data_IF_729666039467
#
_entry.id   IF_729666039467
#
_cell.length_a   1.000
_cell.length_b   1.000
_cell.length_c   1.000
_cell.angle_alpha   90.00
_cell.angle_beta   90.00
_cell.angle_gamma   90.00
#
_symmetry.space_group_name_H-M   'P 1'
#
loop_
_entity.id
_entity.type
_entity.pdbx_description
1 polymer ?
#
# COMPACT_ATOMS: atom_id res chain seq x y z
N UNK A 1 18.74 -30.56 -9.16
CA UNK A 1 19.15 -29.57 -8.58
C UNK A 1 17.60 -29.55 -7.30
N UNK A 2 17.72 -29.95 -5.89
CA UNK A 2 17.18 -29.87 -5.03
C UNK A 2 17.42 -28.91 -4.31
N UNK A 3 16.31 -28.09 -4.30
CA UNK A 3 15.95 -26.90 -3.45
C UNK A 3 16.31 -27.12 -1.99
N UNK A 4 17.15 -27.03 -1.09
CA UNK A 4 17.20 -26.95 0.37
C UNK A 4 16.17 -26.39 1.09
N UNK A 5 15.45 -27.06 1.57
CA UNK A 5 14.17 -26.12 2.58
C UNK A 5 14.68 -25.43 3.05
N UNK A 6 13.54 -23.90 2.72
CA UNK A 6 14.57 -22.58 3.57
C UNK A 6 13.35 -22.43 4.23
N UNK A 7 13.04 -21.91 5.47
CA UNK A 7 11.94 -21.43 5.57
C UNK A 7 11.28 -20.05 4.87
N UNK A 8 9.74 -19.71 4.67
CA UNK A 8 9.58 -18.75 4.01
C UNK A 8 9.93 -17.15 4.80
N UNK A 9 10.90 -16.74 5.77
CA UNK A 9 11.10 -15.54 6.17
C UNK A 9 12.75 -15.38 6.14
N UNK A 10 13.35 -17.15 5.96
CA UNK A 10 14.88 -16.78 5.73
C UNK A 10 15.36 -16.63 4.35
N UNK A 11 14.17 -17.26 3.11
CA UNK A 11 14.08 -16.71 2.16
C UNK A 11 14.46 -15.10 1.47
N UNK A 12 14.31 -14.18 2.24
CA UNK A 12 14.08 -12.40 1.94
C UNK A 12 15.58 -12.39 2.36
N UNK A 13 16.27 -13.07 2.94
CA UNK A 13 17.40 -12.48 3.68
C UNK A 13 18.69 -12.95 2.83
N UNK A 14 18.28 -13.76 2.51
CA UNK A 14 19.18 -14.91 1.33
C UNK A 14 19.43 -14.60 -0.07
N UNK A 15 18.46 -13.76 -0.54
CA UNK A 15 18.19 -13.86 -1.95
C UNK A 15 17.81 -12.09 -2.09
N UNK A 16 18.76 -12.13 -3.40
CA UNK A 16 17.94 -10.70 -3.98
C UNK A 16 16.60 -10.73 -4.28
N UNK A 17 16.07 -9.71 -3.93
CA UNK A 17 14.46 -9.25 -4.04
C UNK A 17 13.85 -8.37 -4.62
N UNK A 18 13.52 -8.60 -5.60
CA UNK A 18 12.66 -7.04 -6.03
C UNK A 18 11.33 -7.12 -5.44
N UNK A 19 11.16 -5.83 -4.91
CA UNK A 19 9.46 -5.62 -3.95
C UNK A 19 9.07 -4.33 -4.67
N UNK A 20 7.90 -4.24 -5.25
CA UNK A 20 7.31 -3.52 -5.70
C UNK A 20 6.48 -2.68 -4.52
N UNK A 21 6.81 -1.12 -4.64
CA UNK A 21 6.55 -0.36 -3.38
C UNK A 21 5.90 1.05 -3.91
N UNK A 22 4.72 1.26 -3.34
CA UNK A 22 4.10 2.87 -3.69
C UNK A 22 4.55 3.47 -2.68
N UNK A 23 6.39 4.56 -2.83
CA UNK A 23 6.93 5.42 -2.26
C UNK A 23 5.80 6.38 -1.30
N UNK A 24 5.87 6.40 -0.17
CA UNK A 24 5.29 7.57 0.69
C UNK A 24 3.84 6.98 1.10
N UNK A 25 3.39 5.57 0.35
CA UNK A 25 1.98 5.24 1.27
C UNK A 25 2.76 4.16 1.93
N UNK A 26 3.65 3.20 1.66
CA UNK A 26 4.58 1.84 2.62
C UNK A 26 5.42 3.22 3.70
N UNK A 27 5.21 2.65 5.12
CA UNK A 27 6.03 3.07 6.07
C UNK A 27 7.54 3.04 5.94
N UNK A 28 8.37 4.57 6.16
CA UNK A 28 9.44 4.21 6.01
C UNK A 28 10.00 3.04 6.75
N UNK A 29 11.28 2.62 6.38
CA UNK A 29 11.67 1.63 7.38
C UNK A 29 13.33 1.38 6.44
N UNK A 30 13.80 0.86 7.38
CA UNK A 30 15.78 0.08 7.01
C UNK A 30 15.25 -1.16 6.06
N UNK A 31 15.64 -0.67 5.48
CA UNK A 31 15.34 -2.47 4.29
C UNK A 31 17.16 -2.51 4.22
N UNK A 32 17.94 -4.36 3.89
CA UNK A 32 18.69 -4.71 3.70
C UNK A 32 19.21 -4.47 1.91
N UNK A 33 20.37 -4.12 1.36
CA UNK A 33 20.91 -3.87 0.23
C UNK A 33 20.50 -5.06 -0.57
N UNK A 34 19.80 -6.48 -0.22
CA UNK A 34 19.59 -7.13 -1.14
C UNK A 34 18.08 -7.09 -1.64
N UNK A 35 17.15 -6.59 -0.71
CA UNK A 35 16.10 -6.31 -0.97
C UNK A 35 15.71 -4.71 -1.76
N UNK A 36 15.77 -4.74 -3.14
CA UNK A 36 15.75 -4.12 -3.94
C UNK A 36 13.79 -3.50 -4.40
N UNK A 37 13.94 -1.93 -3.60
CA UNK A 37 12.46 -1.37 -4.01
C UNK A 37 12.04 -0.53 -4.84
N UNK A 38 11.21 -1.33 -5.52
CA UNK A 38 11.03 -0.39 -6.99
C UNK A 38 9.38 -0.12 -6.92
N UNK A 39 8.99 1.26 -8.29
CA UNK A 39 7.23 0.98 -8.07
C UNK A 39 7.43 2.72 -7.77
N UNK A 40 5.79 3.08 -8.12
CA UNK A 40 4.99 2.37 -9.05
C UNK A 40 5.29 2.01 -10.39
N UNK A 41 5.12 0.57 -10.79
CA UNK A 41 5.18 0.22 -12.39
C UNK A 41 3.85 0.30 -13.16
N UNK A 42 3.74 1.46 -14.03
CA UNK A 42 2.63 1.32 -14.69
C UNK A 42 2.96 1.22 -16.15
N UNK A 43 2.87 0.10 -16.54
CA UNK A 43 3.88 0.27 -18.33
C UNK A 43 1.92 0.87 -19.30
N UNK A 44 1.80 1.87 -19.08
CA UNK A 44 1.29 2.83 -20.29
C UNK A 44 1.39 2.16 -22.47
N UNK A 45 2.58 1.74 -22.26
CA UNK A 45 2.35 1.53 -23.60
C UNK A 45 1.43 0.00 -23.83
N UNK A 46 1.58 -1.14 -22.84
CA UNK A 46 1.04 -2.36 -22.60
C UNK A 46 -0.59 -2.17 -22.20
N UNK A 47 -0.85 -0.77 -21.87
CA UNK A 47 -2.36 -0.55 -21.65
C UNK A 47 -3.18 -0.50 -23.49
N UNK A 48 -4.31 -1.35 -23.46
CA UNK A 48 -5.01 -1.30 -24.52
C UNK A 48 -5.59 0.14 -25.01
N UNK A 49 -6.00 0.77 -25.73
CA UNK A 49 -6.90 1.92 -26.20
C UNK A 49 -7.94 1.60 -25.62
N UNK A 50 -8.64 2.48 -25.07
CA UNK A 50 -10.28 2.37 -25.00
C UNK A 50 -11.40 2.58 -26.19
N UNK A 51 -12.49 1.95 -25.74
CA UNK A 51 -13.15 1.74 -27.05
C UNK A 51 -13.75 2.80 -27.44
N UNK A 52 -13.99 3.61 -28.74
CA UNK A 52 -14.04 4.91 -28.50
C UNK A 52 -14.82 5.63 -27.95
N UNK A 53 -16.39 4.60 -28.35
CA UNK A 53 -17.55 4.97 -27.31
C UNK A 53 -17.33 5.40 -25.78
N UNK A 54 -16.70 4.51 -25.58
CA UNK A 54 -16.01 4.99 -24.00
C UNK A 54 -15.49 6.38 -23.52
N UNK A 55 -14.40 6.43 -25.05
CA UNK A 55 -13.87 7.68 -24.28
C UNK A 55 -14.65 8.75 -25.16
N UNK A 56 -15.19 8.94 -25.83
CA UNK A 56 -15.84 9.88 -26.04
C UNK A 56 -16.90 10.52 -24.42
N UNK A 57 -18.00 9.21 -24.33
CA UNK A 57 -18.30 9.57 -23.19
C UNK A 57 -17.65 10.28 -22.40
N UNK A 58 -16.28 9.91 -21.78
CA UNK A 58 -15.46 10.68 -20.76
C UNK A 58 -14.87 12.04 -21.41
N UNK A 59 -14.61 12.46 -22.68
CA UNK A 59 -14.42 14.07 -23.28
C UNK A 59 -15.41 13.98 -22.67
N UNK A 60 -17.31 13.67 -22.89
CA UNK A 60 -17.80 14.82 -22.57
C UNK A 60 -18.03 15.23 -21.40
N UNK A 61 -17.68 14.40 -20.62
CA UNK A 61 -18.12 14.88 -19.01
C UNK A 61 -17.15 15.50 -18.69
N UNK A 62 -16.28 15.33 -18.85
CA UNK A 62 -15.08 16.60 -18.44
C UNK A 62 -15.15 17.58 -19.24
N UNK A 63 -15.79 17.99 -20.59
CA UNK A 63 -16.63 19.10 -21.27
C UNK A 63 -17.65 19.71 -20.25
N UNK A 64 -18.56 18.83 -19.89
CA UNK A 64 -19.49 19.46 -18.95
C UNK A 64 -19.26 19.78 -17.57
N UNK A 65 -18.06 19.40 -16.90
CA UNK A 65 -18.02 19.57 -15.87
C UNK A 65 -18.24 18.29 -14.95
N UNK A 66 -18.39 17.51 -15.44
CA UNK A 66 -19.36 15.97 -14.90
C UNK A 66 -18.52 15.43 -13.90
N UNK A 67 -18.24 15.66 -12.69
CA UNK A 67 -17.73 14.30 -11.63
C UNK A 67 -17.76 13.49 -11.88
N UNK A 68 -17.18 12.94 -12.11
CA UNK A 68 -16.72 11.03 -12.03
C UNK A 68 -16.26 10.39 -10.99
N UNK A 69 -17.28 9.04 -10.95
CA UNK A 69 -16.69 7.89 -9.72
C UNK A 69 -16.31 6.76 -10.69
N UNK A 70 -14.96 6.10 -10.35
CA UNK A 70 -14.86 4.56 -11.32
C UNK A 70 -15.08 3.94 -10.34
N UNK A 71 -16.04 2.83 -10.29
CA UNK A 71 -16.31 1.73 -9.19
C UNK A 71 -15.59 0.38 -10.05
N UNK A 72 -14.59 -0.27 -9.12
CA UNK A 72 -13.92 -0.94 -9.51
C UNK A 72 -13.35 -2.30 -8.09
N UNK A 73 -13.74 -3.47 -8.20
CA UNK A 73 -13.35 -4.53 -7.67
C UNK A 73 -12.48 -5.72 -7.75
N UNK A 74 -11.88 -5.42 -8.82
CA UNK A 74 -10.66 -6.13 -9.48
C UNK A 74 -12.09 -7.61 -10.45
N UNK A 75 -10.89 -8.24 -10.71
CA UNK A 75 -11.34 -9.72 -11.44
C UNK A 75 -11.28 -10.83 -10.95
N UNK A 76 -11.21 -11.01 -9.90
CA UNK A 76 -11.15 -12.04 -9.26
C UNK A 76 -12.45 -12.72 -7.85
N UNK A 77 -12.90 -11.19 -7.77
CA UNK A 77 -14.07 -11.34 -6.51
C UNK A 77 -15.28 -10.91 -7.74
N UNK A 78 -16.48 -11.85 -7.57
CA UNK A 78 -17.72 -11.71 -8.41
C UNK A 78 -18.57 -11.55 -6.94
N UNK A 79 -20.03 -10.70 -6.64
CA UNK A 79 -20.81 -10.75 -5.70
C UNK A 79 -21.76 -11.42 -6.63
N UNK A 80 -21.81 -12.42 -5.73
CA UNK A 80 -23.61 -13.20 -6.06
C UNK A 80 -24.45 -12.88 -5.83
N UNK A 81 -25.85 -12.64 -6.94
CA UNK A 81 -26.55 -12.09 -6.70
C UNK A 81 -27.65 -12.38 -5.44
N UNK A 82 -28.05 -10.92 -4.86
CA UNK A 82 -28.75 -11.38 -4.02
C UNK A 82 -28.43 -11.76 -2.32
N UNK A 83 -26.86 -10.62 -2.58
CA UNK A 83 -25.73 -10.68 -1.26
C UNK A 83 -26.03 -9.04 -0.84
N UNK A 84 -26.37 -9.02 0.39
CA UNK A 84 -26.50 -7.64 0.64
C UNK A 84 -25.74 -6.41 0.78
N UNK A 85 -24.44 -6.75 0.38
CA UNK A 85 -23.27 -5.79 -0.09
C UNK A 85 -23.68 -5.21 -1.83
N UNK A 86 -24.38 -6.23 -2.40
CA UNK A 86 -24.60 -5.58 -3.81
C UNK A 86 -26.00 -4.72 -3.66
N UNK A 87 -26.86 -5.26 -3.19
CA UNK A 87 -27.56 -4.55 -3.18
C UNK A 87 -27.77 -2.86 -2.25
N UNK A 88 -26.60 -2.98 -1.52
CA UNK A 88 -26.06 -1.80 -0.69
C UNK A 88 -25.39 -0.93 -1.94
N UNK A 89 -24.16 -1.74 -2.35
CA UNK A 89 -23.91 -0.67 -3.38
C UNK A 89 -24.64 0.09 -4.46
N UNK A 90 -25.12 -0.86 -5.15
CA UNK A 90 -26.47 -0.70 -6.17
C UNK A 90 -27.32 0.87 -5.45
N UNK A 91 -28.01 0.71 -3.97
CA UNK A 91 -28.66 1.48 -3.58
C UNK A 91 -27.44 2.62 -3.18
N UNK A 92 -26.42 2.64 -3.04
CA UNK A 92 -24.94 4.18 -2.58
C UNK A 92 -25.42 4.72 -4.23
N UNK A 93 -25.11 4.21 -5.24
CA UNK A 93 -25.11 4.43 -6.20
C UNK A 93 -26.59 5.21 -7.04
N UNK A 94 -27.94 4.65 -7.05
CA UNK A 94 -28.95 4.85 -6.69
C UNK A 94 -28.71 7.00 -6.23
N UNK A 95 -28.47 7.21 -4.62
CA UNK A 95 -28.62 7.63 -4.15
C UNK A 95 -27.24 8.46 -4.31
N UNK A 96 -26.55 8.42 -5.03
CA UNK A 96 -25.44 9.35 -5.44
C UNK A 96 -26.28 9.95 -6.71
N UNK A 97 -26.76 9.21 -8.03
CA UNK A 97 -27.39 9.64 -8.73
C UNK A 97 -28.55 10.75 -8.77
N UNK A 98 -29.53 10.20 -8.06
CA UNK A 98 -30.41 11.44 -7.29
C UNK A 98 -30.46 12.30 -7.14
N UNK A 99 -29.33 12.95 -6.97
CA UNK A 99 -29.40 14.14 -6.90
C UNK A 99 -28.82 15.13 -7.68
N UNK A 100 -29.48 15.49 -8.94
CA UNK A 100 -28.88 16.39 -10.04
C UNK A 100 -27.99 17.23 -9.82
N UNK A 101 -27.84 18.09 -8.41
CA UNK A 101 -26.80 19.11 -8.05
C UNK A 101 -25.65 18.51 -8.02
N UNK A 102 -25.20 17.43 -7.82
CA UNK A 102 -24.05 16.66 -7.68
C UNK A 102 -23.26 16.63 -9.48
N UNK A 103 -23.92 16.89 -10.31
CA UNK A 103 -23.49 16.56 -11.68
C UNK A 103 -22.70 15.73 -11.61
N UNK A 104 -23.01 14.10 -11.57
CA UNK A 104 -22.33 13.06 -11.07
C UNK A 104 -22.64 12.37 -11.92
N UNK A 105 -21.24 11.57 -12.86
CA UNK A 105 -21.33 10.21 -13.36
C UNK A 105 -20.98 8.83 -12.70
N UNK A 106 -21.17 7.74 -12.83
CA UNK A 106 -20.71 7.00 -12.23
C UNK A 106 -20.30 5.51 -13.26
N UNK A 107 -19.19 5.69 -13.11
CA UNK A 107 -18.74 4.43 -13.87
C UNK A 107 -18.41 2.90 -13.37
N UNK A 108 -19.29 1.95 -13.52
CA UNK A 108 -19.40 0.66 -12.58
C UNK A 108 -18.34 -0.56 -13.97
N UNK A 109 -16.73 -0.68 -13.62
CA UNK A 109 -16.10 -2.33 -14.06
C UNK A 109 -17.02 -3.28 -13.86
N UNK A 110 -18.03 -3.71 -14.03
CA UNK A 110 -18.60 -5.20 -13.31
C UNK A 110 -18.52 -6.19 -14.19
N UNK A 111 -18.17 -7.29 -13.72
CA UNK A 111 -17.27 -8.53 -14.78
C UNK A 111 -19.30 -9.32 -15.27
N UNK A 112 -20.30 -8.60 -14.85
CA UNK A 112 -21.63 -8.92 -15.42
C UNK A 112 -21.86 -8.69 -16.58
N UNK A 113 -21.06 -7.58 -17.39
CA UNK A 113 -21.12 -7.09 -18.77
C UNK A 113 -20.09 -7.58 -19.37
N UNK A 114 -19.49 -8.59 -20.03
CA UNK A 114 -18.33 -8.50 -21.02
C UNK A 114 -16.81 -8.88 -20.49
N UNK A 115 -16.47 -9.99 -19.87
CA UNK A 115 -14.95 -10.52 -19.55
C UNK A 115 -13.98 -9.58 -20.46
N UNK A 116 -14.16 -9.57 -21.45
CA UNK A 116 -13.39 -9.59 -23.18
C UNK A 116 -13.20 -8.24 -23.03
N UNK A 117 -14.13 -7.67 -22.02
CA UNK A 117 -13.77 -5.58 -22.49
C UNK A 117 -13.56 -5.22 -21.44
N UNK A 118 -13.16 -5.59 -20.40
CA UNK A 118 -12.78 -5.10 -18.91
C UNK A 118 -10.93 -5.52 -19.39
N UNK A 119 -9.97 -4.55 -19.89
CA UNK A 119 -8.82 -4.53 -20.47
C UNK A 119 -8.10 -3.40 -19.31
N UNK A 120 -6.99 -3.58 -19.30
CA UNK A 120 -6.24 -3.16 -17.56
C UNK A 120 -6.44 -1.51 -17.67
N UNK A 121 -8.14 -0.38 -17.27
CA UNK A 121 -7.93 1.01 -16.89
C UNK A 121 -8.60 0.97 -15.74
N UNK A 122 -7.71 1.50 -14.82
CA UNK A 122 -8.31 2.30 -13.53
C UNK A 122 -7.92 3.42 -12.99
N UNK A 123 -6.77 4.05 -14.01
CA UNK A 123 -6.32 5.60 -13.48
C UNK A 123 -6.24 6.84 -14.42
N UNK A 124 -6.31 5.44 -15.86
CA UNK A 124 -6.33 6.52 -17.07
C UNK A 124 -7.02 7.46 -17.27
N UNK A 125 -8.37 8.07 -16.46
CA UNK A 125 -9.19 8.95 -17.23
C UNK A 125 -9.02 10.20 -16.24
N UNK A 126 -9.16 11.43 -17.17
CA UNK A 126 -8.89 12.59 -17.00
C UNK A 126 -10.20 13.21 -16.58
N UNK A 127 -11.19 12.68 -16.47
CA UNK A 127 -12.61 13.18 -15.96
C UNK A 127 -12.88 12.68 -14.86
N UNK A 128 -12.27 11.24 -14.28
CA UNK A 128 -12.31 10.84 -12.88
C UNK A 128 -11.70 11.37 -11.82
N UNK A 129 -12.18 11.72 -11.20
CA UNK A 129 -11.94 12.13 -9.24
C UNK A 129 -11.70 11.36 -8.40
N UNK A 130 -12.80 10.36 -8.63
CA UNK A 130 -12.49 9.59 -7.26
C UNK A 130 -12.54 7.29 -7.85
N UNK A 131 -11.68 6.86 -7.56
CA UNK A 131 -11.61 5.60 -7.44
C UNK A 131 -12.29 4.72 -5.91
N UNK A 132 -13.52 4.12 -6.53
CA UNK A 132 -13.79 3.29 -4.92
C UNK A 132 -13.64 1.60 -5.78
N UNK A 133 -12.47 1.26 -4.58
CA UNK A 133 -12.21 -0.31 -5.55
C UNK A 133 -11.90 -1.14 -4.19
N UNK A 134 -11.33 -1.93 -4.09
CA UNK A 134 -11.33 -3.29 -3.31
C UNK A 134 -9.73 -2.88 -2.24
N UNK A 135 -8.96 -1.72 -2.82
CA UNK A 135 -8.03 -1.38 -2.53
C UNK A 135 -6.59 -2.66 -2.98
N UNK A 136 -6.68 -3.66 -3.92
CA UNK A 136 -5.83 -4.17 -4.43
C UNK A 136 -4.52 -2.91 -4.59
N UNK A 137 -3.14 -3.64 -4.65
CA UNK A 137 -2.33 -2.97 -4.61
C UNK A 137 -1.96 -2.26 -5.90
N UNK A 138 -2.35 -3.10 -7.48
CA UNK A 138 -1.85 -2.44 -8.84
C UNK A 138 -3.45 -1.35 -9.03
N UNK A 139 -4.35 -1.23 -8.51
CA UNK A 139 -5.17 0.06 -8.88
C UNK A 139 -5.00 0.90 -7.74
N UNK A 140 -4.39 0.76 -6.65
CA UNK A 140 -4.49 1.79 -5.90
C UNK A 140 -3.04 2.27 -6.11
N UNK A 141 -1.99 1.82 -6.69
CA UNK A 141 -0.95 2.32 -7.15
C UNK A 141 -1.03 3.02 -8.48
N UNK A 142 -2.21 2.54 -9.21
CA UNK A 142 -2.60 2.91 -10.24
C UNK A 142 -2.81 4.79 -9.89
N UNK A 143 -3.89 4.31 -9.12
CA UNK A 143 -4.55 5.73 -8.39
C UNK A 143 -4.00 7.11 -7.92
N UNK A 144 -2.97 6.38 -7.12
CA UNK A 144 -1.88 7.42 -7.13
C UNK A 144 -1.42 8.12 -8.06
N UNK A 145 -0.50 7.30 -8.85
CA UNK A 145 0.25 7.40 -10.02
C UNK A 145 -0.09 9.08 -10.73
N UNK A 146 -2.20 9.27 -10.80
CA UNK A 146 -2.58 10.24 -11.95
C UNK A 146 -3.15 10.73 -10.81
N UNK A 147 -3.03 10.84 -9.35
CA UNK A 147 -3.39 11.66 -8.36
C UNK A 147 -4.91 11.90 -7.95
N UNK A 148 -5.56 10.57 -7.90
CA UNK A 148 -6.77 10.61 -7.84
C UNK A 148 -7.02 10.02 -6.59
N UNK A 149 -8.34 10.89 -6.07
CA UNK A 149 -8.80 10.29 -4.59
C UNK A 149 -9.54 8.52 -4.52
N UNK A 150 -9.27 7.97 -3.65
CA UNK A 150 -9.53 6.78 -3.22
C UNK A 150 -10.93 6.20 -1.86
N UNK A 151 -12.19 6.00 -3.07
CA UNK A 151 -12.83 5.05 -1.77
C UNK A 151 -12.30 3.46 -1.71
N UNK A 152 -12.34 2.93 -0.52
CA UNK A 152 -11.63 1.74 -0.33
C UNK A 152 -12.57 0.91 0.53
N UNK A 153 -12.61 -0.29 -0.06
CA UNK A 153 -13.70 -1.29 0.47
C UNK A 153 -13.10 -3.11 0.48
N UNK A 154 -12.35 -2.97 1.70
CA UNK A 154 -10.87 -3.91 1.38
C UNK A 154 -12.22 -5.51 2.33
N UNK A 155 -11.93 -6.64 1.12
CA UNK A 155 -12.46 -7.64 0.89
C UNK A 155 -11.22 -8.93 1.27
N UNK A 156 -10.31 -9.13 1.06
CA UNK A 156 -9.27 -10.24 1.65
C UNK A 156 -8.07 -9.51 1.16
N UNK A 157 -6.82 -10.85 1.83
CA UNK A 157 -5.41 -10.38 2.03
C UNK A 157 -4.79 -9.18 2.47
N UNK A 158 -4.07 -8.69 1.18
CA UNK A 158 -3.44 -7.47 1.91
C UNK A 158 -4.06 -6.27 1.74
N UNK A 159 -5.09 -6.30 1.28
CA UNK A 159 -6.11 -5.20 0.71
C UNK A 159 -6.63 -4.38 2.05
N UNK A 160 -6.85 -4.72 3.34
CA UNK A 160 -6.72 -4.28 4.54
C UNK A 160 -5.80 -3.28 4.90
N UNK A 161 -4.39 -3.65 4.86
CA UNK A 161 -3.48 -2.92 5.12
C UNK A 161 -3.14 -1.59 3.81
N UNK A 162 -3.47 -2.01 2.44
CA UNK A 162 -3.00 -1.32 1.62
C UNK A 162 -4.78 -0.05 2.14
N UNK A 163 -5.54 -0.33 2.43
CA UNK A 163 -6.69 0.87 2.58
C UNK A 163 -6.03 1.41 3.55
N UNK A 164 -6.07 0.92 4.86
CA UNK A 164 -4.93 1.68 5.92
C UNK A 164 -4.24 2.60 5.55
N UNK A 165 -3.38 2.18 5.07
CA UNK A 165 -2.19 3.16 4.83
C UNK A 165 -2.37 4.07 3.71
N UNK A 166 -3.33 3.71 3.04
CA UNK A 166 -3.82 5.51 2.00
C UNK A 166 -5.31 6.14 3.03
N UNK A 167 -6.04 5.56 3.51
CA UNK A 167 -6.56 6.23 4.86
C UNK A 167 -5.72 7.06 5.84
N UNK A 168 -4.72 7.08 5.85
CA UNK A 168 -3.27 7.05 6.75
C UNK A 168 -2.96 8.34 6.33
N UNK A 169 -2.74 8.31 5.16
CA UNK A 169 -1.55 9.11 4.38
C UNK A 169 -3.17 10.57 4.27
N UNK A 170 -4.03 10.27 4.32
CA UNK A 170 -5.13 11.25 4.14
C UNK A 170 -5.51 10.94 2.50
N UNK A 171 -5.25 10.34 1.84
CA UNK A 171 -5.67 10.70 0.18
C UNK A 171 -6.75 9.32 0.25
N UNK A 172 -7.57 8.89 0.67
CA UNK A 172 -8.57 8.06 0.89
C UNK A 172 -9.64 7.78 1.90
N UNK A 173 -10.45 7.33 1.76
CA UNK A 173 -11.53 6.78 2.58
C UNK A 173 -11.30 5.41 2.54
N UNK A 174 -11.84 4.65 4.45
CA UNK A 174 -12.20 2.90 4.01
C UNK A 174 -14.08 3.12 4.33
N UNK A 175 -14.27 1.98 3.84
CA UNK A 175 -15.66 1.12 4.19
C UNK A 175 -15.72 0.00 4.94
N UNK A 176 -16.37 -0.67 5.15
CA UNK A 176 -16.36 -2.14 6.12
C UNK A 176 -17.57 -2.89 5.26
N UNK A 177 -17.11 -3.62 4.44
CA UNK A 177 -17.79 -4.41 3.58
C UNK A 177 -18.97 -5.63 4.32
N UNK A 178 -18.92 -5.04 5.39
CA UNK A 178 -20.02 -6.03 6.29
C UNK A 178 -20.91 -5.30 7.25
N UNK A 179 -20.51 -4.04 7.15
CA UNK A 179 -21.64 -2.73 7.89
C UNK A 179 -22.04 -1.45 6.87
N UNK A 180 -21.59 -1.52 5.79
CA UNK A 180 -21.23 -0.64 5.09
C UNK A 180 -22.87 -0.02 4.54
N UNK A 181 -23.20 1.19 4.41
CA UNK A 181 -24.66 1.89 4.00
C UNK A 181 -24.75 2.44 2.89
N UNK A 182 -25.54 2.68 2.24
CA UNK A 182 -25.54 3.52 1.34
C UNK A 182 -25.47 5.42 1.46
N UNK A 183 -25.49 5.06 2.65
CA UNK A 183 -25.47 6.33 2.96
C UNK A 183 -24.66 7.15 3.39
N UNK A 184 -23.53 6.36 4.42
CA UNK A 184 -22.27 6.44 4.36
C UNK A 184 -21.54 6.32 2.89
N UNK A 185 -21.45 5.29 2.20
CA UNK A 185 -20.93 5.69 0.23
C UNK A 185 -21.38 6.94 -0.33
N UNK A 186 -22.92 7.68 0.46
CA UNK A 186 -22.67 8.84 -0.82
C UNK A 186 -22.01 10.23 0.02
N UNK A 187 -22.01 10.12 1.45
CA UNK A 187 -21.25 10.80 2.06
C UNK A 187 -19.66 10.79 2.07
N UNK A 188 -19.08 9.41 2.13
CA UNK A 188 -17.67 9.61 1.75
C UNK A 188 -17.26 9.74 0.06
N UNK A 189 -17.80 9.92 -0.56
CA UNK A 189 -18.25 9.85 -2.22
C UNK A 189 -17.64 11.56 -2.09
N UNK A 190 -19.13 11.98 -1.61
CA UNK A 190 -19.22 13.53 -1.73
C UNK A 190 -17.83 13.68 -1.01
N UNK A 191 -17.62 13.49 0.01
CA UNK A 191 -15.95 14.25 0.53
C UNK A 191 -14.87 14.27 0.02
N UNK A 192 -15.03 12.79 -0.81
CA UNK A 192 -13.51 12.68 -1.48
C UNK A 192 -13.82 13.98 -2.86
N UNK A 193 -14.89 13.98 -3.41
CA UNK A 193 -15.24 14.99 -4.70
C UNK A 193 -14.56 16.37 -4.48
N UNK A 194 -15.41 16.47 -2.99
CA UNK A 194 -15.26 18.51 -2.17
C UNK A 194 -13.57 18.16 -2.08
N UNK A 195 -13.06 18.07 -1.16
CA UNK A 195 -11.46 17.69 -0.97
C UNK A 195 -10.49 17.48 -1.89
N UNK A 196 -10.86 16.34 -2.77
CA UNK A 196 -9.72 16.38 -3.86
C UNK A 196 -9.37 17.53 -4.97
N UNK A 197 -10.89 17.93 -5.10
CA UNK A 197 -10.96 19.37 -6.39
C UNK A 197 -10.49 20.60 -5.43
N UNK A 198 -10.57 20.64 -4.40
CA UNK A 198 -10.42 21.70 -3.69
C UNK A 198 -8.48 21.80 -3.18
N UNK A 199 -7.90 23.02 -3.90
CA UNK A 199 -6.43 22.71 -3.75
C UNK A 199 -6.03 23.99 -2.45
N UNK A 200 -6.66 24.06 -1.69
CA UNK A 200 -6.66 24.50 -0.51
C UNK A 200 -6.65 23.01 0.63
N UNK A 201 -6.93 21.95 0.32
CA UNK A 201 -7.47 20.83 1.43
C UNK A 201 -6.11 20.02 1.04
N UNK A 202 -5.74 19.42 2.72
CA UNK A 202 -4.80 18.68 3.25
C UNK A 202 -4.64 17.44 1.87
N UNK A 203 -6.03 17.02 1.54
CA UNK A 203 -6.25 15.88 0.69
C UNK A 203 -5.65 16.43 -0.87
N UNK A 204 -5.73 17.12 -1.43
CA UNK A 204 -5.26 17.70 -2.61
C UNK A 204 -4.04 17.78 -2.54
N UNK A 205 -3.76 18.56 -1.51
CA UNK A 205 -1.90 18.40 -1.77
C UNK A 205 -1.42 17.25 -1.74
N UNK A 206 -1.86 16.72 -0.47
CA UNK A 206 -0.88 15.23 -0.39
C UNK A 206 -1.39 14.48 -1.55
N UNK A 207 -2.25 14.18 -2.24
CA UNK A 207 -2.41 13.64 -2.93
C UNK A 207 -1.84 14.30 -4.25
N UNK A 208 -1.52 15.55 -4.95
CA UNK A 208 -0.61 16.07 -5.70
C UNK A 208 0.99 15.67 -5.45
N UNK A 209 1.43 15.26 -3.98
CA UNK A 209 2.41 15.19 -3.54
C UNK A 209 3.14 13.83 -4.17
N UNK A 210 1.93 12.96 -3.18
CA UNK A 210 1.95 11.54 -4.07
C UNK A 210 2.02 10.87 -5.36
N UNK A 211 1.14 11.67 -6.10
CA UNK A 211 1.55 11.58 -7.68
C UNK A 211 2.88 11.95 -8.31
N UNK A 212 3.60 13.19 -7.76
CA UNK A 212 5.11 13.66 -8.28
C UNK A 212 5.88 12.46 -8.03
N UNK A 213 5.77 11.95 -6.69
CA UNK A 213 6.43 10.54 -6.17
C UNK A 213 6.47 9.53 -7.09
N UNK A 214 5.03 9.06 -7.39
CA UNK A 214 4.72 7.80 -8.02
C UNK A 214 5.04 8.36 -9.39
N UNK A 215 5.07 9.03 -10.31
CA UNK A 215 5.55 9.62 -11.29
C UNK A 215 7.13 9.73 -11.36
N UNK A 216 8.11 10.41 -10.97
CA UNK A 216 9.17 10.09 -10.52
C UNK A 216 9.99 8.56 -10.54
N UNK A 217 9.09 7.81 -9.81
CA UNK A 217 9.67 6.74 -9.63
C UNK A 217 8.96 5.46 -10.00
N UNK A 218 8.22 5.58 -11.14
CA UNK A 218 7.66 4.88 -12.29
C UNK A 218 8.80 5.14 -13.48
N UNK A 219 9.23 6.32 -13.93
CA UNK A 219 9.99 6.51 -14.59
C UNK A 219 11.62 6.16 -14.00
N UNK A 220 11.77 5.98 -12.95
CA UNK A 220 13.24 5.02 -12.83
C UNK A 220 12.90 3.87 -12.23
N UNK A 221 11.35 3.39 -11.91
CA UNK A 221 11.61 1.90 -11.75
C UNK A 221 12.22 1.24 -12.81
N UNK A 222 12.42 1.09 -14.05
CA UNK A 222 12.65 0.30 -15.20
C UNK A 222 14.41 0.46 -14.73
N UNK A 223 14.98 1.35 -14.76
CA UNK A 223 16.01 1.44 -14.48
C UNK A 223 16.76 0.48 -13.41
N UNK A 224 15.82 1.52 -12.11
CA UNK A 224 16.62 0.07 -10.92
C UNK A 224 16.07 -1.52 -11.31
N UNK A 225 15.53 -1.94 -11.82
CA UNK A 225 14.52 -3.37 -11.73
C UNK A 225 15.98 -4.02 -13.17
N UNK A 226 16.01 -3.16 -14.23
CA UNK A 226 17.57 -3.23 -15.03
C UNK A 226 18.56 -3.61 -14.56
N UNK A 227 19.22 -3.05 -13.71
CA UNK A 227 20.36 -2.72 -13.23
C UNK A 227 20.08 -3.91 -12.38
N UNK A 228 19.04 -4.04 -11.25
CA UNK A 228 18.89 -5.03 -10.26
C UNK A 228 19.51 -6.48 -11.23
N UNK A 229 18.80 -6.65 -12.37
CA UNK A 229 18.67 -8.32 -12.77
C UNK A 229 19.95 -8.22 -13.55
N UNK A 230 20.64 -7.07 -14.18
CA UNK A 230 22.05 -7.46 -15.20
C UNK A 230 22.94 -7.71 -13.86
N UNK A 231 22.85 -6.53 -12.51
CA UNK A 231 24.14 -7.34 -11.99
C UNK A 231 23.81 -8.62 -11.53
N UNK A 232 22.59 -8.87 -11.05
CA UNK A 232 22.53 -10.34 -10.85
C UNK A 232 23.11 -11.60 -12.05
N UNK A 233 22.93 -11.13 -12.87
CA UNK A 233 23.13 -11.86 -14.30
C UNK A 233 24.38 -12.08 -14.29
N UNK A 234 25.18 -10.88 -14.13
CA UNK A 234 26.61 -10.32 -13.97
C UNK A 234 27.44 -11.02 -13.08
N UNK A 235 27.35 -11.26 -12.28
CA UNK A 235 28.05 -11.21 -11.13
C UNK A 235 27.50 -11.94 -9.86
N UNK A 236 26.57 -11.70 -9.89
CA UNK A 236 25.82 -12.75 -8.96
C UNK A 236 25.12 -11.25 -7.48
N UNK A 237 24.76 -12.45 -7.03
CA UNK A 237 23.92 -11.83 -5.39
C UNK A 237 24.60 -11.53 -4.14
N UNK A 238 25.44 -12.10 -3.89
CA UNK A 238 26.10 -12.53 -2.79
C UNK A 238 26.51 -11.16 -2.13
N UNK A 239 27.26 -10.41 -2.49
CA UNK A 239 27.62 -8.83 -2.10
C UNK A 239 26.46 -8.19 -1.33
N UNK A 240 24.99 -8.19 -2.18
CA UNK A 240 23.95 -8.02 -2.04
C UNK A 240 23.01 -8.05 -0.76
N UNK A 241 23.72 -9.46 -0.13
CA UNK A 241 23.14 -10.19 0.99
C UNK A 241 24.02 -9.49 2.66
N UNK A 242 23.12 -8.92 3.33
CA UNK A 242 24.05 -8.65 4.58
C UNK A 242 24.62 -9.35 5.20
N UNK A 243 25.88 -9.55 5.70
CA UNK A 243 26.94 -10.47 6.34
C UNK A 243 26.12 -11.15 7.85
N UNK A 244 25.36 -10.22 8.35
CA UNK A 244 24.96 -10.45 9.49
C UNK A 244 23.87 -11.55 9.01
N UNK A 245 23.65 -11.98 8.17
CA UNK A 245 22.15 -13.22 7.65
C UNK A 245 23.22 -14.63 8.08
N UNK A 246 24.75 -14.27 7.74
CA UNK A 246 26.01 -15.72 8.64
C UNK A 246 26.01 -15.85 9.48
N UNK A 247 25.68 -14.76 10.71
CA UNK A 247 25.54 -15.12 12.15
C UNK A 247 25.01 -15.62 12.83
N UNK A 248 25.49 -16.73 13.48
CA UNK A 248 24.70 -17.34 14.28
C UNK A 248 24.62 -16.40 15.90
N UNK A 249 23.34 -17.15 16.17
CA UNK A 249 22.49 -16.02 17.70
C UNK A 249 23.62 -15.52 18.38
N UNK A 250 24.44 -16.20 18.85
CA UNK A 250 25.08 -15.18 19.62
C UNK A 250 26.33 -14.78 19.03
N UNK A 251 26.74 -14.63 17.61
CA UNK A 251 27.29 -13.61 16.77
C UNK A 251 26.83 -12.09 16.65
N UNK A 252 25.28 -12.39 16.86
CA UNK A 252 24.44 -11.18 16.53
C UNK A 252 23.89 -10.48 18.20
N UNK A 253 23.82 -11.14 19.18
CA UNK A 253 23.80 -10.54 20.46
C UNK A 253 25.16 -10.49 21.06
N UNK A 254 25.43 -9.32 21.31
CA UNK A 254 26.67 -9.17 22.06
C UNK A 254 26.91 -9.45 23.16
N UNK A 255 27.05 -11.30 23.54
CA UNK A 255 26.74 -11.70 24.49
C UNK A 255 28.03 -11.08 25.54
N UNK A 256 29.42 -11.53 25.14
CA UNK A 256 30.14 -11.12 25.85
C UNK A 256 30.22 -10.20 26.50
N UNK A 257 29.55 -8.62 25.76
CA UNK A 257 29.03 -7.30 26.74
C UNK A 257 28.61 -7.64 27.91
N UNK A 258 26.84 -8.59 27.53
CA UNK A 258 26.20 -8.63 28.63
C UNK A 258 26.38 -9.79 29.48
N UNK A 259 27.67 -10.56 29.09
CA UNK A 259 28.05 -11.28 30.66
C UNK A 259 29.09 -10.44 31.35
N UNK A 260 29.66 -9.64 30.59
CA UNK A 260 30.80 -8.46 31.53
C UNK A 260 30.04 -7.53 32.05
N UNK A 261 28.85 -7.06 31.80
CA UNK A 261 27.72 -6.51 32.85
C UNK A 261 27.33 -7.37 33.72
N UNK A 262 27.00 -8.45 33.62
CA UNK A 262 26.36 -9.59 34.61
C UNK A 262 27.44 -9.22 36.00
N UNK A 263 28.85 -10.26 35.08
CA UNK A 263 30.08 -9.74 36.17
C UNK A 263 29.95 -8.81 37.34
N UNK A 264 29.90 -7.36 36.25
CA UNK A 264 30.07 -6.00 37.31
C UNK A 264 29.01 -5.85 38.07
N UNK A 265 27.79 -6.48 37.81
CA UNK A 265 27.18 -6.09 38.72
C UNK A 265 26.66 -6.84 39.21
N UNK A 266 27.19 -8.07 39.77
CA UNK A 266 27.51 -9.11 40.29
C UNK A 266 28.32 -8.79 41.70
N UNK A 267 29.53 -8.32 40.88
CA UNK A 267 30.83 -7.71 42.15
C UNK A 267 30.53 -6.59 42.34
N UNK A 268 29.46 -5.75 41.95
CA UNK A 268 29.23 -4.19 42.70
C UNK A 268 28.32 -4.71 44.02
N UNK A 269 27.23 -5.68 43.65
CA UNK A 269 26.65 -6.66 44.59
C UNK A 269 26.95 -7.05 45.74
N UNK A 270 29.11 -7.53 45.83
CA UNK A 270 28.91 -8.19 46.68
C UNK A 270 30.06 -7.52 47.73
N UNK A 271 30.30 -6.12 46.23
CA UNK A 271 31.07 -5.20 47.13
C UNK A 271 30.30 -4.20 48.48
N UNK A 272 28.72 -3.97 47.68
CA UNK A 272 27.72 -3.50 48.64
C UNK A 272 27.61 -4.35 50.05
N UNK A 273 27.24 -5.69 49.38
CA UNK A 273 26.79 -6.50 50.64
C UNK A 273 28.03 -6.58 51.85
N UNK A 274 29.36 -6.52 50.92
CA UNK A 274 30.41 -6.55 52.15
C UNK A 274 30.61 -5.09 53.25
N UNK A 275 29.98 -4.24 52.56
CA UNK A 275 29.96 -2.66 52.91
C UNK A 275 28.47 -2.87 54.14
N UNK A 276 28.00 -3.36 54.38
CA UNK A 276 26.50 -3.64 54.76
C UNK A 276 26.53 -4.72 55.86
N UNK A 277 27.91 -5.48 55.97
CA UNK A 277 28.22 -6.69 56.85
C UNK A 277 29.32 -6.71 57.61
N UNK A 278 29.76 -5.35 57.23
CA UNK A 278 31.26 -4.97 57.76
C UNK A 278 31.24 -4.10 58.96
N UNK A 279 30.22 -3.37 58.79
CA UNK A 279 29.92 -2.79 60.46
C UNK A 279 28.84 -3.06 61.14
N UNK A 280 28.88 -4.42 61.29
CA UNK A 280 28.10 -5.11 62.13
C UNK A 280 28.63 -6.22 63.23
N UNK A 281 30.21 -5.83 62.92
CA UNK A 281 31.08 -6.42 64.56
C UNK A 281 30.73 -5.66 65.71
N UNK A 282 29.83 -5.94 66.06
CA UNK A 282 29.59 -4.97 67.62
C UNK A 282 30.13 -6.26 68.66
N UNK A 283 31.17 -5.44 68.81
CA UNK A 283 31.97 -6.17 70.00
C UNK A 283 31.20 -6.51 71.35
N UNK A 284 30.50 -8.18 71.69
CA UNK A 284 30.18 -8.29 72.81
C UNK A 284 31.27 -8.90 73.74
N UNK A 285 31.56 -7.78 74.76
CA UNK A 285 32.86 -8.01 75.55
C UNK A 285 32.34 -9.12 76.55
#
# INVERSE_FOLDING_TARGET
>A
MTMEYMEPWDYPHRHMMLSHHVLGIDPARSVPTNIQVFGPIVHEANIPPHEPEFQAALEKFKAEGTRVVFIAFGTLLTFKKGHDLADELLAGIEKLLGDEKRNLAVIWASLHHHYDKIAPLQAKYPAVQVLFSHAAYGSLSEALLEGKAQLMMPLVFDELLNAHLVEEQGVGLQMDKNTMTADEMATKIDWLLDHSSNPESENSQTLQKLKAICQLSNERAKAIVSNAVTMAATVGVDHLVPPDVKFGFFDRFAVGPIVLVLIVMRWIFQWMSSLVFSNTKVKYD
#
